data_IF_357125291482
#
_entry.id   IF_357125291482
#
_cell.length_a   1.000
_cell.length_b   1.000
_cell.length_c   1.000
_cell.angle_alpha   90.00
_cell.angle_beta   90.00
_cell.angle_gamma   90.00
#
_symmetry.space_group_name_H-M   'P 1'
#
loop_
_entity.id
_entity.type
_entity.pdbx_description
1 polymer ?
#
# COMPACT_ATOMS: atom_id res chain seq x y z
N UNK A 1 24.78 12.44 -34.69
CA UNK A 1 24.43 12.98 -33.54
C UNK A 1 24.30 12.61 -31.91
N UNK A 2 24.82 12.61 -31.23
CA UNK A 2 24.56 11.64 -30.08
C UNK A 2 23.83 12.62 -29.28
N UNK A 3 22.41 12.06 -28.85
CA UNK A 3 21.43 13.14 -27.96
C UNK A 3 22.03 13.02 -26.35
N UNK A 4 22.31 13.37 -25.82
CA UNK A 4 22.54 13.37 -24.58
C UNK A 4 21.84 12.68 -23.54
N UNK A 5 21.79 11.75 -22.79
CA UNK A 5 21.07 11.26 -21.97
C UNK A 5 21.43 11.84 -20.91
N UNK A 6 20.37 12.87 -20.20
CA UNK A 6 20.37 13.43 -18.92
C UNK A 6 19.71 12.52 -17.66
N UNK A 7 20.10 11.13 -17.49
CA UNK A 7 20.37 10.09 -16.78
C UNK A 7 19.40 9.89 -15.62
N UNK A 8 18.32 10.40 -15.73
CA UNK A 8 17.02 10.17 -14.84
C UNK A 8 16.47 8.83 -15.57
N UNK A 9 16.67 8.18 -14.90
CA UNK A 9 16.13 6.66 -14.90
C UNK A 9 14.67 6.29 -14.24
N UNK A 10 13.92 6.30 -15.28
CA UNK A 10 12.42 6.49 -14.45
C UNK A 10 12.55 5.21 -14.38
N UNK A 11 12.49 5.08 -12.53
CA UNK A 11 12.15 3.72 -11.92
C UNK A 11 10.39 3.43 -11.84
N UNK A 12 10.17 2.26 -11.91
CA UNK A 12 8.69 1.71 -11.88
C UNK A 12 8.87 0.51 -11.03
N UNK A 13 8.12 0.17 -10.22
CA UNK A 13 7.51 -1.09 -9.46
C UNK A 13 6.35 -1.64 -9.76
N UNK A 14 6.39 -3.07 -10.23
CA UNK A 14 5.34 -3.51 -10.54
C UNK A 14 5.13 -4.80 -9.85
N UNK A 15 4.10 -4.75 -8.53
CA UNK A 15 3.82 -5.87 -7.75
C UNK A 15 3.05 -6.71 -7.88
N UNK A 16 2.84 -8.12 -8.45
CA UNK A 16 2.11 -9.08 -9.10
C UNK A 16 1.90 -9.90 -7.62
N UNK A 17 0.55 -9.85 -7.32
CA UNK A 17 0.43 -10.05 -6.01
C UNK A 17 -0.85 -11.77 -6.24
N UNK A 18 -0.58 -12.66 -5.74
CA UNK A 18 -1.54 -14.02 -5.84
C UNK A 18 -2.39 -14.25 -4.50
N UNK A 19 -1.48 -13.72 -3.19
CA UNK A 19 -1.49 -14.45 -1.81
C UNK A 19 -2.33 -12.94 -1.43
N UNK A 20 -3.61 -13.74 -0.32
CA UNK A 20 -3.98 -12.50 0.29
C UNK A 20 -3.32 -11.48 1.30
N UNK A 21 -3.44 -10.63 1.70
CA UNK A 21 -2.77 -9.45 2.54
C UNK A 21 -2.57 -10.11 4.14
N UNK A 22 -1.20 -10.58 4.62
CA UNK A 22 -1.07 -10.69 5.82
C UNK A 22 -0.27 -9.41 6.84
N UNK A 23 -0.97 -8.92 7.82
CA UNK A 23 -1.22 -8.05 8.69
C UNK A 23 0.33 -8.07 9.08
N UNK A 24 0.94 -9.15 9.63
CA UNK A 24 2.41 -8.85 10.36
C UNK A 24 3.05 -8.28 9.18
N UNK A 25 3.17 -8.12 7.82
CA UNK A 25 4.05 -7.78 6.52
C UNK A 25 3.69 -6.05 6.49
N UNK A 26 2.30 -5.45 7.39
CA UNK A 26 1.81 -4.31 7.15
C UNK A 26 3.06 -3.36 7.57
N UNK A 27 3.76 -3.09 8.19
CA UNK A 27 4.52 -2.01 8.34
C UNK A 27 5.77 -1.93 8.23
N UNK A 28 6.17 -3.17 7.35
CA UNK A 28 7.60 -2.98 6.55
C UNK A 28 6.93 -2.56 5.37
N UNK A 29 5.96 -3.34 4.89
CA UNK A 29 5.29 -2.89 3.73
C UNK A 29 5.30 -1.47 3.02
N UNK A 30 4.87 -0.98 4.14
CA UNK A 30 4.03 0.78 4.40
C UNK A 30 5.67 1.58 4.56
N UNK A 31 6.67 1.48 5.33
CA UNK A 31 7.86 1.46 5.22
C UNK A 31 8.55 1.77 3.73
N UNK A 32 7.97 0.80 3.15
CA UNK A 32 9.03 0.70 1.91
C UNK A 32 8.31 1.75 0.69
N UNK A 33 6.42 1.74 1.18
CA UNK A 33 5.59 2.44 0.01
C UNK A 33 5.93 4.01 0.28
N UNK A 34 6.09 4.57 1.52
CA UNK A 34 6.46 5.78 2.07
C UNK A 34 7.64 6.36 1.43
N UNK A 35 9.02 5.00 1.37
CA UNK A 35 10.19 4.99 1.07
C UNK A 35 10.08 5.46 -0.68
N UNK A 36 9.41 4.74 -1.96
CA UNK A 36 9.28 4.71 -3.04
C UNK A 36 8.54 5.99 -3.30
N UNK A 37 7.44 6.28 -2.80
CA UNK A 37 7.19 7.93 -2.79
C UNK A 37 7.71 8.72 -2.57
N UNK A 38 8.53 9.09 -1.05
CA UNK A 38 9.12 9.83 -1.31
C UNK A 38 10.52 10.09 -2.46
N UNK A 39 10.99 9.18 -2.75
CA UNK A 39 11.95 8.79 -4.24
C UNK A 39 11.29 9.17 -5.60
N UNK A 40 9.80 9.05 -5.70
CA UNK A 40 8.74 9.24 -6.58
C UNK A 40 8.81 8.70 -7.91
N UNK A 41 8.99 6.99 -7.29
CA UNK A 41 9.04 5.64 -7.93
C UNK A 41 7.47 5.17 -7.35
N UNK A 42 6.70 5.06 -8.76
CA UNK A 42 5.22 4.31 -9.01
C UNK A 42 4.93 2.87 -8.65
N UNK A 43 4.33 2.27 -7.63
CA UNK A 43 4.10 1.34 -7.32
C UNK A 43 3.21 0.52 -7.76
N UNK A 44 2.99 -0.10 -9.12
CA UNK A 44 1.66 -0.63 -9.46
C UNK A 44 1.52 -1.71 -9.17
N UNK A 45 0.41 -2.45 -8.60
CA UNK A 45 -0.11 -3.31 -8.31
C UNK A 45 -1.18 -4.06 -9.53
N UNK A 46 -1.23 -5.27 -9.84
CA UNK A 46 -1.84 -6.44 -9.94
C UNK A 46 -2.08 -7.65 -9.52
N UNK A 47 -2.74 -7.97 -8.16
CA UNK A 47 -3.63 -8.67 -7.78
C UNK A 47 -4.36 -9.70 -8.71
N UNK A 48 -4.44 -11.09 -8.77
CA UNK A 48 -4.71 -11.57 -9.24
C UNK A 48 -5.58 -12.38 -7.83
N UNK A 49 -6.35 -13.09 -8.38
CA UNK A 49 -7.85 -14.03 -7.45
C UNK A 49 -8.67 -13.70 -7.23
N UNK A 50 -9.56 -13.86 -6.19
CA UNK A 50 -11.08 -13.61 -5.46
C UNK A 50 -10.89 -12.66 -4.57
N UNK A 51 -9.54 -12.88 -3.83
CA UNK A 51 -9.13 -11.57 -2.79
C UNK A 51 -9.11 -10.07 -3.23
N UNK A 52 -9.30 -9.23 -2.32
CA UNK A 52 -8.98 -8.00 -2.43
C UNK A 52 -7.83 -7.40 -1.44
N UNK A 53 -6.77 -7.07 -1.97
CA UNK A 53 -5.88 -6.85 -1.58
C UNK A 53 -5.79 -5.06 -0.96
N UNK A 54 -6.80 -4.70 0.05
CA UNK A 54 -6.67 -3.79 0.78
C UNK A 54 -5.42 -2.72 1.00
N UNK A 55 -4.83 -3.52 1.16
CA UNK A 55 -3.03 -2.59 1.87
C UNK A 55 -2.16 -2.53 0.42
N UNK A 56 -2.03 -3.35 -0.89
CA UNK A 56 -1.64 -3.20 -1.84
C UNK A 56 -2.38 -2.40 -2.81
N UNK A 57 -3.70 -1.92 -2.54
CA UNK A 57 -4.60 -0.76 -3.15
C UNK A 57 -4.45 0.40 -2.40
N UNK A 58 -3.81 0.08 -1.31
CA UNK A 58 -3.17 1.85 -0.32
C UNK A 58 -1.72 2.09 -0.84
N UNK A 59 -1.15 1.37 -1.05
CA UNK A 59 0.44 1.49 -1.67
C UNK A 59 0.30 1.10 -2.99
N UNK A 60 -0.72 1.50 -4.00
CA UNK A 60 -0.96 2.39 -5.61
C UNK A 60 -0.95 3.31 -5.56
N UNK A 61 -2.28 3.55 -4.30
CA UNK A 61 -2.56 5.12 -4.48
C UNK A 61 -1.49 6.15 -3.86
N UNK A 62 -1.07 5.46 -2.80
CA UNK A 62 -0.24 6.86 -1.99
C UNK A 62 1.17 7.02 -3.36
N UNK A 63 1.87 6.13 -3.96
CA UNK A 63 2.64 5.91 -4.85
C UNK A 63 2.05 6.38 -6.41
N UNK A 64 0.73 6.83 -6.43
CA UNK A 64 0.42 7.09 -7.54
C UNK A 64 0.40 6.46 -8.57
N UNK A 65 0.22 4.96 -8.44
CA UNK A 65 0.31 3.90 -9.29
C UNK A 65 -0.72 3.47 -9.46
N UNK A 66 -0.78 2.72 -10.45
CA UNK A 66 -2.19 1.67 -10.80
C UNK A 66 -2.59 0.58 -10.25
N UNK A 67 -3.72 0.46 -9.49
CA UNK A 67 -4.23 -0.77 -8.89
C UNK A 67 -4.98 -1.75 -9.80
N UNK A 68 -5.03 -3.07 -10.12
CA UNK A 68 -5.60 -3.70 -11.17
C UNK A 68 -5.86 -5.10 -10.53
N UNK A 69 -6.81 -5.64 -10.50
CA UNK A 69 -7.73 -6.43 -9.65
C UNK A 69 -8.15 -7.47 -11.15
N UNK A 70 -7.30 -8.56 -11.09
CA UNK A 70 -7.65 -9.59 -12.65
C UNK A 70 -7.73 -10.63 -12.12
N UNK A 71 -8.82 -11.14 -12.21
CA UNK A 71 -9.19 -12.70 -12.50
C UNK A 71 -8.80 -13.41 -13.08
N UNK A 72 -7.92 -14.62 -13.05
CA UNK A 72 -7.13 -15.00 -13.67
C UNK A 72 -7.87 -15.98 -14.85
N UNK A 73 -7.56 -15.73 -15.96
CA UNK A 73 -8.20 -16.12 -17.21
C UNK A 73 -7.69 -16.29 -18.48
N UNK A 74 -7.77 -16.22 -19.53
CA UNK A 74 -7.04 -16.09 -20.91
C UNK A 74 -6.59 -14.33 -21.42
N UNK A 75 -7.52 -13.41 -20.48
CA UNK A 75 -6.87 -11.89 -20.98
C UNK A 75 -6.44 -11.55 -20.22
N UNK A 76 -5.10 -11.98 -19.06
CA UNK A 76 -4.41 -11.80 -18.16
C UNK A 76 -3.31 -11.15 -18.88
N UNK A 77 -2.31 -11.68 -19.95
CA UNK A 77 -1.55 -11.38 -20.51
C UNK A 77 -2.04 -9.19 -21.53
N UNK A 78 -3.45 -9.96 -22.06
CA UNK A 78 -4.00 -8.61 -22.51
C UNK A 78 -3.54 -7.50 -20.99
N UNK A 79 -4.26 -7.23 -20.01
CA UNK A 79 -4.15 -6.28 -19.20
C UNK A 79 -2.96 -6.03 -18.59
N UNK A 80 -1.89 -6.87 -18.94
CA UNK A 80 -0.88 -6.97 -18.31
C UNK A 80 0.08 -5.73 -19.55
N UNK A 81 -0.50 -6.30 -20.71
CA UNK A 81 0.21 -5.35 -21.81
C UNK A 81 -0.07 -3.89 -22.19
N UNK A 82 -1.46 -3.43 -21.42
CA UNK A 82 -2.18 -2.90 -21.89
C UNK A 82 -2.19 -1.87 -20.72
N UNK A 83 -1.79 -2.18 -19.39
CA UNK A 83 -1.80 -1.43 -17.92
C UNK A 83 -0.61 -0.91 -17.49
N UNK A 84 0.20 -1.71 -17.85
CA UNK A 84 1.44 -1.82 -17.13
C UNK A 84 2.93 -1.76 -17.95
N UNK A 85 2.67 -1.89 -19.24
CA UNK A 85 3.38 -2.10 -20.39
C UNK A 85 3.93 -0.36 -20.64
N UNK A 86 2.68 0.21 -20.62
CA UNK A 86 3.09 2.34 -21.22
C UNK A 86 4.15 2.44 -20.49
N UNK A 87 4.94 3.61 -21.15
CA UNK A 87 5.38 4.45 -20.71
C UNK A 87 5.23 5.15 -19.50
N UNK A 88 5.48 6.05 -18.69
CA UNK A 88 5.10 7.21 -18.18
C UNK A 88 4.28 8.10 -19.33
N UNK A 89 5.11 8.51 -19.91
CA UNK A 89 4.45 9.64 -20.46
C UNK A 89 2.90 9.51 -21.28
N UNK A 90 2.89 7.93 -21.78
CA UNK A 90 1.49 6.92 -22.08
C UNK A 90 0.67 7.16 -21.37
N UNK A 91 0.82 6.54 -20.00
CA UNK A 91 0.19 7.01 -18.87
C UNK A 91 -1.03 7.82 -18.32
N UNK A 92 -0.54 9.27 -18.63
CA UNK A 92 -1.20 10.17 -18.94
C UNK A 92 -2.42 10.53 -19.93
N UNK A 93 -2.10 9.55 -20.99
CA UNK A 93 -3.23 9.92 -22.24
C UNK A 93 -4.22 8.55 -22.12
N UNK A 94 -3.65 7.55 -21.46
CA UNK A 94 -4.20 6.31 -21.34
C UNK A 94 -5.53 6.53 -20.07
N UNK A 95 -6.57 6.17 -20.01
CA UNK A 95 -7.38 6.30 -19.29
C UNK A 95 -7.21 4.58 -18.49
N UNK A 96 -6.62 5.22 -17.39
CA UNK A 96 -6.39 3.76 -16.27
C UNK A 96 -7.74 2.97 -15.61
N UNK A 97 -7.71 2.25 -15.34
CA UNK A 97 -8.65 1.44 -14.74
C UNK A 97 -9.25 2.45 -13.37
N UNK A 98 -10.87 2.46 -13.17
CA UNK A 98 -11.11 3.51 -12.65
C UNK A 98 -10.47 3.11 -10.82
N UNK A 99 -10.06 4.38 -10.47
CA UNK A 99 -9.61 4.29 -8.66
C UNK A 99 -10.88 4.01 -8.23
N UNK A 100 -10.63 2.70 -7.65
CA UNK A 100 -12.07 2.50 -6.45
C UNK A 100 -11.28 2.87 -5.07
N UNK A 101 -12.34 3.14 -4.46
CA UNK A 101 -12.15 4.16 -3.27
C UNK A 101 -11.28 3.24 -1.96
N UNK A 102 -10.24 3.55 -1.57
CA UNK A 102 -9.30 2.63 -0.67
C UNK A 102 -9.47 3.13 0.90
N UNK A 103 -9.97 1.66 1.83
CA UNK A 103 -10.16 1.44 2.90
C UNK A 103 -8.94 2.03 3.68
N UNK A 104 -8.50 3.15 4.23
CA UNK A 104 -7.57 3.43 5.12
C UNK A 104 -7.62 3.23 6.63
N UNK A 105 -8.86 2.24 6.84
CA UNK A 105 -8.87 1.91 8.63
C UNK A 105 -7.58 1.49 8.93
N UNK A 106 -7.31 1.40 10.18
CA UNK A 106 -6.21 1.43 11.08
C UNK A 106 -6.40 -0.23 11.64
N UNK A 107 -5.16 -0.95 11.26
CA UNK A 107 -5.98 -2.29 12.33
C UNK A 107 -4.89 -2.59 13.28
N UNK A 108 -5.27 -2.54 14.44
CA UNK A 108 -5.14 -2.85 15.92
C UNK A 108 -3.81 -3.84 16.09
N UNK A 109 -2.84 -3.21 16.63
CA UNK A 109 -1.45 -4.32 16.98
C UNK A 109 -1.62 -5.27 18.00
N UNK A 110 -2.73 -5.31 18.64
CA UNK A 110 -3.13 -6.33 19.82
C UNK A 110 -3.71 -7.89 18.77
N UNK A 111 -4.81 -7.46 18.00
CA UNK A 111 -5.40 -8.43 17.34
C UNK A 111 -5.09 -8.61 15.89
N UNK A 112 -4.27 -7.15 15.39
CA UNK A 112 -4.59 -7.16 14.00
C UNK A 112 -5.78 -7.66 12.97
N UNK A 113 -6.87 -6.86 13.59
CA UNK A 113 -7.78 -6.97 12.87
C UNK A 113 -8.30 -4.90 12.93
N UNK A 114 -8.86 -4.74 11.94
CA UNK A 114 -9.21 -3.30 11.24
C UNK A 114 -9.94 -3.23 12.48
N UNK A 115 -9.85 -1.30 12.89
CA UNK A 115 -11.13 -1.09 13.58
C UNK A 115 -11.17 0.60 13.48
N UNK A 116 -12.33 1.07 13.80
CA UNK A 116 -12.92 2.51 13.53
C UNK A 116 -12.38 3.26 14.34
N UNK A 117 -12.35 2.59 15.98
CA UNK A 117 -11.91 3.80 17.23
C UNK A 117 -11.12 3.07 18.11
N UNK A 118 -9.76 3.59 18.55
CA UNK A 118 -8.52 2.96 19.06
C UNK A 118 -8.15 3.80 20.00
N UNK A 119 -7.09 3.35 20.99
CA UNK A 119 -6.50 4.18 21.35
C UNK A 119 -4.58 4.09 21.31
N UNK A 120 -4.12 5.32 21.01
CA UNK A 120 -2.83 5.88 20.41
C UNK A 120 -1.89 5.51 21.39
N UNK A 121 -0.53 5.12 21.22
CA UNK A 121 -0.10 5.16 21.92
C UNK A 121 1.01 6.54 21.74
N UNK A 122 0.89 8.05 22.19
CA UNK A 122 1.75 9.11 22.19
C UNK A 122 3.57 8.93 21.97
N UNK A 123 4.60 7.96 22.52
CA UNK A 123 5.46 7.09 22.50
C UNK A 123 5.71 7.21 20.84
N UNK A 124 5.50 5.92 20.87
CA UNK A 124 5.30 4.73 19.35
C UNK A 124 4.23 4.77 18.55
N UNK A 125 3.05 5.55 19.08
CA UNK A 125 2.14 5.90 17.31
C UNK A 125 1.66 4.44 17.06
N UNK A 126 1.28 3.45 17.78
CA UNK A 126 0.75 1.65 17.86
C UNK A 126 -0.04 2.57 18.18
N UNK A 127 -1.10 1.34 17.87
CA UNK A 127 -3.37 0.96 18.06
C UNK A 127 -3.29 0.24 18.42
N UNK A 128 -4.21 0.52 19.58
CA UNK A 128 -4.74 -0.91 20.15
C UNK A 128 -6.68 -0.68 19.90
N UNK A 129 -7.14 -1.71 20.29
CA UNK A 129 -8.57 -1.53 20.23
C UNK A 129 -9.10 -1.65 22.07
N UNK A 130 -8.34 -1.16 22.74
CA UNK A 130 -8.52 -1.19 24.56
C UNK A 130 -7.64 -0.61 24.73
N UNK A 131 -7.67 0.01 25.89
CA UNK A 131 -7.10 0.85 26.72
C UNK A 131 -6.36 -0.28 28.11
N UNK A 132 -5.22 -0.42 27.68
CA UNK A 132 -4.12 -0.68 27.79
C UNK A 132 -2.93 -0.23 29.17
N UNK A 133 -2.85 -0.68 30.70
CA UNK A 133 -2.44 -0.44 31.43
C UNK A 133 -0.68 0.27 30.95
N UNK A 134 -0.20 -1.10 29.97
CA UNK A 134 1.19 -0.67 29.17
C UNK A 134 1.07 -1.31 27.35
N UNK A 135 1.92 -0.05 26.99
CA UNK A 135 2.19 -0.19 25.74
C UNK A 135 3.21 -1.53 25.44
N UNK A 136 2.47 -2.77 24.84
CA UNK A 136 3.07 -3.89 24.30
C UNK A 136 4.04 -3.61 22.99
N UNK A 137 4.27 -2.72 22.54
CA UNK A 137 5.29 -2.28 21.66
C UNK A 137 6.25 -1.15 22.49
N UNK A 138 6.14 -0.41 22.88
CA UNK A 138 7.81 0.48 23.88
C UNK A 138 7.71 -0.12 25.29
N UNK A 139 6.52 -0.71 25.80
CA UNK A 139 6.60 -0.75 27.32
C UNK A 139 6.33 0.46 28.32
N UNK A 140 6.06 1.73 27.70
CA UNK A 140 5.71 2.59 28.17
C UNK A 140 4.00 2.31 28.98
N UNK A 141 3.82 3.03 30.45
CA UNK A 141 2.40 2.44 31.03
C UNK A 141 2.04 4.00 30.72
N UNK A 142 0.68 3.78 30.74
CA UNK A 142 -0.36 4.73 30.20
C UNK A 142 -0.42 5.34 31.72
N UNK A 143 -0.48 6.79 31.72
CA UNK A 143 -0.94 7.09 32.92
C UNK A 143 -2.45 6.88 33.16
N UNK A 144 -2.58 6.48 33.99
CA UNK A 144 -4.24 6.04 34.90
C UNK A 144 -4.44 7.86 35.00
N UNK A 145 -5.75 8.22 34.12
CA UNK A 145 -6.67 9.32 34.73
C UNK A 145 -7.24 9.15 36.21
N UNK A 146 -6.55 9.81 36.82
CA UNK A 146 -7.73 9.92 38.51
C UNK A 146 -8.80 10.55 38.08
N UNK A 147 -9.92 9.64 38.15
CA UNK A 147 -10.97 10.73 38.48
C UNK A 147 -11.57 11.64 39.61
#
# INVERSE_FOLDING_TARGET
>A
MAGGLDGKTHARILLLSLSPDVASQYVPLMNCIFSAQKAGIPVDVCKLGASKASFLQQAAHITSGYYAHITPSKTMLQHLMFTFLPDHRARGILRPPERHEVDFRAACFCHRKVIDSGYVCSVCLSIFCDRLAQCSTCGMRFPEEES
#
